data_IF_483891106072
#
_entry.id   IF_483891106072
#
_cell.length_a   1.000
_cell.length_b   1.000
_cell.length_c   1.000
_cell.angle_alpha   90.00
_cell.angle_beta   90.00
_cell.angle_gamma   90.00
#
_symmetry.space_group_name_H-M   'P 1'
#
loop_
_entity.id
_entity.type
_entity.pdbx_description
1 polymer ?
#
# COMPACT_ATOMS: atom_id res chain seq x y z
N UNK A 1 -22.50 6.69 22.46
CA UNK A 1 -22.70 6.54 21.34
C UNK A 1 -21.19 6.62 20.24
N UNK A 2 -20.32 6.19 21.42
CA UNK A 2 -18.58 6.22 20.20
C UNK A 2 -19.00 5.57 19.70
N UNK A 3 -19.06 6.81 18.44
CA UNK A 3 -18.72 6.52 16.75
C UNK A 3 -17.71 6.04 16.93
N UNK A 4 -16.70 4.66 16.44
CA UNK A 4 -15.04 4.62 16.36
C UNK A 4 -14.99 5.98 15.19
N UNK A 5 -14.20 7.13 15.88
CA UNK A 5 -13.34 8.08 14.90
C UNK A 5 -12.58 7.36 13.78
N UNK A 6 -13.07 7.27 12.64
CA UNK A 6 -12.19 6.73 10.87
C UNK A 6 -11.14 7.74 11.37
N UNK A 7 -10.12 7.10 10.62
CA UNK A 7 -8.63 7.90 10.74
C UNK A 7 -8.59 9.49 9.89
N UNK A 8 -9.87 9.66 9.40
CA UNK A 8 -10.12 10.68 8.50
C UNK A 8 -10.45 11.71 9.32
N UNK A 9 -11.45 11.63 9.95
CA UNK A 9 -12.26 12.83 11.27
C UNK A 9 -11.45 13.04 12.38
N UNK A 10 -10.32 12.62 12.52
CA UNK A 10 -9.42 12.94 13.14
C UNK A 10 -8.48 14.19 12.53
N UNK A 11 -8.45 14.29 11.38
CA UNK A 11 -8.26 14.97 10.23
C UNK A 11 -9.10 16.34 10.32
N UNK A 12 -10.42 15.92 10.22
CA UNK A 12 -11.52 16.83 9.93
C UNK A 12 -11.60 16.35 8.56
N UNK A 13 -11.33 15.40 7.80
CA UNK A 13 -11.80 14.68 6.65
C UNK A 13 -12.51 13.77 6.52
N UNK A 14 -13.33 13.92 5.37
CA UNK A 14 -14.63 12.92 4.92
C UNK A 14 -13.85 12.40 3.56
N UNK A 15 -14.92 11.22 3.34
CA UNK A 15 -13.82 9.93 2.14
C UNK A 15 -13.85 10.86 0.79
N UNK A 16 -14.73 12.03 0.70
CA UNK A 16 -15.12 12.53 -0.56
C UNK A 16 -13.92 13.72 -1.11
N UNK A 17 -12.56 13.69 0.07
CA UNK A 17 -11.71 14.37 -0.11
C UNK A 17 -10.35 13.77 -0.32
N UNK A 18 -10.70 12.19 -0.69
CA UNK A 18 -9.58 11.65 -0.74
C UNK A 18 -9.30 11.75 -2.31
N UNK A 19 -8.34 11.98 -2.93
CA UNK A 19 -8.05 12.27 -4.33
C UNK A 19 -7.53 10.76 -4.69
N UNK A 20 -6.53 10.16 -4.11
CA UNK A 20 -6.05 8.69 -4.30
C UNK A 20 -5.28 8.05 -3.28
N UNK A 21 -5.50 6.70 -3.69
CA UNK A 21 -4.59 5.55 -2.76
C UNK A 21 -2.98 5.48 -2.60
N UNK A 22 -2.25 5.51 -1.83
CA UNK A 22 -1.50 5.31 -2.00
C UNK A 22 -1.01 3.91 -1.37
N UNK A 23 -0.56 2.78 -1.67
CA UNK A 23 -0.95 1.53 -0.66
C UNK A 23 0.05 0.31 -1.86
N UNK A 24 0.63 -0.39 -1.11
CA UNK A 24 1.25 -1.75 -1.66
C UNK A 24 0.27 -2.25 -2.93
N UNK A 25 0.36 -3.20 -4.12
CA UNK A 25 -0.97 -4.22 -4.27
C UNK A 25 -1.58 -4.96 -4.27
N UNK A 26 -1.56 -4.97 -2.71
CA UNK A 26 -2.31 -6.12 -2.55
C UNK A 26 -3.81 -6.14 -2.94
N UNK A 27 -4.46 -7.12 -2.66
CA UNK A 27 -6.06 -7.50 -3.06
C UNK A 27 -7.05 -6.86 -2.36
N UNK A 28 -6.57 -6.02 -1.59
CA UNK A 28 -7.61 -5.72 -0.13
C UNK A 28 -7.36 -3.79 -0.70
N UNK A 29 -6.23 -3.21 -0.57
CA UNK A 29 -5.69 -2.22 -0.94
C UNK A 29 -6.46 -1.91 -2.50
N UNK A 30 -6.30 -2.62 -3.75
CA UNK A 30 -7.13 -2.50 -4.68
C UNK A 30 -8.67 -2.45 -4.43
N UNK A 31 -9.32 -3.47 -3.79
CA UNK A 31 -10.50 -3.49 -3.21
C UNK A 31 -10.89 -1.74 -2.66
N UNK A 32 -10.10 -1.15 -2.04
CA UNK A 32 -10.33 0.04 -1.27
C UNK A 32 -10.29 1.34 -2.32
N UNK A 33 -9.52 1.22 -2.86
CA UNK A 33 -9.32 2.34 -4.04
C UNK A 33 -10.59 2.10 -5.24
N UNK A 34 -10.65 1.27 -5.25
CA UNK A 34 -11.92 0.70 -6.20
C UNK A 34 -13.57 1.22 -5.38
N UNK A 35 -13.40 1.00 -4.01
CA UNK A 35 -14.66 1.17 -3.57
C UNK A 35 -15.05 2.80 -3.02
N UNK A 36 -13.61 3.31 -3.26
CA UNK A 36 -13.67 4.76 -2.91
C UNK A 36 -13.94 5.77 -4.28
N UNK A 37 -13.52 4.75 -5.42
CA UNK A 37 -13.68 5.42 -6.38
C UNK A 37 -12.36 6.27 -6.82
N UNK A 38 -11.21 6.12 -6.19
CA UNK A 38 -10.00 6.85 -6.56
C UNK A 38 -8.81 6.47 -7.10
N UNK A 39 -7.80 6.67 -7.89
CA UNK A 39 -6.97 5.97 -8.59
C UNK A 39 -5.94 5.67 -7.28
N UNK A 40 -5.04 4.55 -8.06
CA UNK A 40 -4.41 3.68 -6.56
C UNK A 40 -3.05 3.79 -7.39
N UNK A 41 -1.91 4.32 -6.39
CA UNK A 41 -0.44 4.64 -6.94
C UNK A 41 -0.13 3.30 -6.12
N UNK A 42 0.88 2.53 -6.78
CA UNK A 42 1.26 1.36 -5.68
C UNK A 42 2.35 1.42 -5.24
N UNK A 43 2.70 1.00 -4.05
CA UNK A 43 4.25 1.58 -3.42
C UNK A 43 5.46 1.13 -4.17
N UNK A 44 6.15 2.00 -3.95
CA UNK A 44 7.44 2.02 -4.35
C UNK A 44 8.74 1.15 -3.45
N UNK A 45 8.33 0.92 -2.03
CA UNK A 45 8.96 0.16 -1.73
C UNK A 45 9.05 -1.68 -2.57
N UNK A 46 7.73 -2.27 -2.46
CA UNK A 46 7.53 -3.15 -2.94
C UNK A 46 8.02 -3.45 -4.37
N UNK A 47 7.76 -2.52 -5.03
CA UNK A 47 8.59 -2.35 -6.10
C UNK A 47 10.31 -2.51 -6.36
N UNK A 48 10.55 -2.09 -5.59
CA UNK A 48 11.76 -1.98 -4.85
C UNK A 48 12.55 -3.04 -4.50
N UNK A 49 11.80 -4.27 -3.57
CA UNK A 49 12.04 -5.24 -2.91
C UNK A 49 11.86 -6.38 -4.19
N UNK A 50 10.97 -6.07 -5.41
CA UNK A 50 11.09 -7.22 -5.79
C UNK A 50 12.38 -6.83 -7.30
N UNK A 51 12.87 -6.11 -7.54
CA UNK A 51 13.93 -5.36 -8.34
C UNK A 51 15.35 -5.76 -7.46
N UNK A 52 15.56 -5.76 -6.33
CA UNK A 52 16.01 -6.34 -5.54
C UNK A 52 16.42 -7.86 -5.38
N UNK A 53 15.08 -8.51 -4.97
CA UNK A 53 15.28 -9.79 -5.66
C UNK A 53 15.01 -10.17 -6.97
N UNK A 54 15.26 -10.05 -8.06
CA UNK A 54 15.53 -9.89 -9.43
C UNK A 54 17.04 -10.02 -9.34
N UNK A 55 17.60 -8.62 -8.74
CA UNK A 55 19.30 -8.57 -8.50
C UNK A 55 20.33 -9.37 -8.00
N UNK A 56 19.46 -9.70 -6.76
CA UNK A 56 19.88 -10.91 -5.82
C UNK A 56 19.99 -12.13 -6.16
N UNK A 57 19.42 -13.03 -7.22
CA UNK A 57 19.07 -14.40 -7.48
C UNK A 57 20.14 -14.94 -7.91
N UNK A 58 21.19 -14.47 -8.23
CA UNK A 58 22.85 -15.14 -8.05
C UNK A 58 23.32 -15.11 -6.70
N UNK A 59 22.54 -14.15 -5.80
CA UNK A 59 24.03 -14.49 -4.61
C UNK A 59 22.56 -15.14 -3.62
N UNK A 60 21.16 -15.54 -3.58
CA UNK A 60 20.50 -16.31 -3.18
C UNK A 60 21.14 -17.30 -1.95
N UNK A 61 22.29 -18.19 -2.50
CA UNK A 61 22.62 -18.98 -1.52
C UNK A 61 23.62 -18.41 -0.21
N UNK A 62 23.89 -17.05 -0.35
CA UNK A 62 24.40 -16.62 0.67
C UNK A 62 24.05 -15.75 1.29
N UNK A 63 22.84 -15.65 0.88
CA UNK A 63 21.61 -14.92 1.79
C UNK A 63 20.58 -16.06 2.58
N UNK A 64 20.62 -16.76 2.37
CA UNK A 64 20.09 -17.91 2.99
C UNK A 64 20.52 -18.19 4.07
N UNK A 65 21.83 -18.42 4.17
CA UNK A 65 22.46 -18.58 5.64
C UNK A 65 22.44 -17.74 7.02
N UNK A 66 21.80 -16.33 6.31
CA UNK A 66 21.56 -15.05 7.67
C UNK A 66 20.26 -15.53 8.39
#
# INVERSE_FOLDING_TARGET
MLTSANVLSVYNKTREMVCFLVADNCATNQSIATKLTVPHVGCSSHRFNLADNKFYVEHEPILDDV
#
